data_IF_730640475200
#
_entry.id   IF_730640475200
#
_cell.length_a   1.000
_cell.length_b   1.000
_cell.length_c   1.000
_cell.angle_alpha   90.00
_cell.angle_beta   90.00
_cell.angle_gamma   90.00
#
_symmetry.space_group_name_H-M   'P 1'
#
loop_
_entity.id
_entity.type
_entity.pdbx_description
1 polymer ?
#
# COMPACT_ATOMS: atom_id res chain seq x y z
N UNK A 1 1.56 -3.43 1.35
CA UNK A 1 0.57 -3.81 0.55
C UNK A 1 0.33 -4.99 -0.43
N UNK A 2 1.68 -4.82 -1.01
CA UNK A 2 2.14 -5.59 -2.36
C UNK A 2 1.31 -6.90 -2.74
N UNK A 3 0.72 -8.02 -2.34
CA UNK A 3 0.34 -8.96 -2.34
C UNK A 3 -1.23 -8.73 -2.78
N UNK A 4 -1.90 -7.44 -2.69
CA UNK A 4 -2.88 -7.14 -2.73
C UNK A 4 -2.92 -6.13 -3.70
N UNK A 5 -2.19 -5.97 -4.51
CA UNK A 5 -2.03 -4.79 -5.65
C UNK A 5 -1.33 -5.24 -7.06
N UNK A 6 0.09 -6.13 -6.80
CA UNK A 6 1.21 -6.44 -7.83
C UNK A 6 0.36 -7.16 -8.60
N UNK A 7 0.53 -6.61 -10.20
CA UNK A 7 -0.15 -6.81 -11.37
C UNK A 7 -1.31 -6.58 -11.55
N UNK A 8 -1.96 -5.92 -10.89
CA UNK A 8 -2.83 -4.99 -11.51
C UNK A 8 -2.78 -4.04 -12.41
N UNK A 9 -1.21 -3.06 -11.99
CA UNK A 9 -0.53 -2.23 -13.05
C UNK A 9 -0.38 -2.91 -14.51
N UNK A 10 0.07 -3.95 -14.79
CA UNK A 10 -0.11 -4.82 -15.43
C UNK A 10 -0.62 -5.25 -16.32
N UNK A 11 -1.89 -5.42 -15.72
CA UNK A 11 -3.05 -6.44 -16.29
C UNK A 11 -4.02 -5.14 -17.01
N UNK A 12 -4.26 -4.21 -16.59
CA UNK A 12 -4.91 -3.03 -16.57
C UNK A 12 -4.37 -2.53 -17.75
N UNK A 13 -2.74 -2.17 -17.66
CA UNK A 13 -2.02 -1.52 -18.82
C UNK A 13 -2.54 -1.66 -20.12
N UNK A 14 -1.96 -3.21 -20.19
CA UNK A 14 -2.23 -3.89 -20.97
C UNK A 14 -3.36 -3.76 -22.09
N UNK A 15 -4.59 -4.14 -21.28
CA UNK A 15 -6.00 -3.86 -21.49
C UNK A 15 -5.85 -2.65 -22.44
N UNK A 16 -5.68 -1.43 -22.12
CA UNK A 16 -5.53 -0.05 -22.35
C UNK A 16 -5.05 0.02 -23.83
N UNK A 17 -3.55 -0.44 -23.88
CA UNK A 17 -2.69 -0.63 -24.89
C UNK A 17 -3.44 -1.36 -26.07
N UNK A 18 -3.92 -2.21 -25.45
CA UNK A 18 -5.13 -3.14 -26.66
C UNK A 18 -6.42 -2.23 -27.37
N UNK A 19 -6.55 -1.70 -26.77
CA UNK A 19 -7.36 -0.74 -27.01
C UNK A 19 -9.00 -1.28 -26.39
N UNK A 20 -8.81 -1.72 -25.22
CA UNK A 20 -10.18 -2.36 -25.03
C UNK A 20 -10.64 -1.04 -23.41
N UNK A 21 -10.35 0.05 -23.66
CA UNK A 21 -10.51 0.85 -22.12
C UNK A 21 -12.03 1.19 -22.18
N UNK A 22 -12.87 1.17 -23.29
CA UNK A 22 -14.31 1.30 -23.56
C UNK A 22 -15.18 0.18 -22.52
N UNK A 23 -14.92 -1.47 -23.09
CA UNK A 23 -14.89 -2.12 -22.38
C UNK A 23 -15.02 -2.49 -21.04
N UNK A 24 -14.12 -1.85 -20.30
CA UNK A 24 -13.15 -1.77 -19.16
C UNK A 24 -14.20 -1.11 -18.32
N UNK A 25 -14.47 0.17 -19.23
CA UNK A 25 -15.27 0.90 -18.77
C UNK A 25 -16.78 0.85 -18.79
N UNK A 26 -17.33 -0.52 -19.35
CA UNK A 26 -18.51 -0.89 -19.23
C UNK A 26 -18.55 -1.71 -18.51
N UNK A 27 -17.84 -2.89 -18.64
CA UNK A 27 -17.59 -3.91 -17.56
C UNK A 27 -17.76 -3.09 -16.29
N UNK A 28 -17.37 -1.94 -15.50
CA UNK A 28 -17.34 -1.45 -14.52
C UNK A 28 -18.48 -0.87 -13.47
N UNK A 29 -18.93 -0.04 -14.75
CA UNK A 29 -20.39 0.24 -15.01
C UNK A 29 -21.61 -1.06 -14.85
N UNK A 30 -21.10 -1.65 -15.88
CA UNK A 30 -22.61 -3.21 -15.86
C UNK A 30 -22.61 -4.36 -15.14
N UNK A 31 -21.18 -4.62 -14.89
CA UNK A 31 -20.78 -5.43 -14.33
C UNK A 31 -20.24 -5.46 -12.61
N UNK A 32 -21.75 -5.75 -11.67
CA UNK A 32 -21.22 -5.72 -10.54
C UNK A 32 -20.37 -6.53 -9.62
N UNK A 33 -19.60 -7.50 -10.03
CA UNK A 33 -18.18 -8.22 -9.71
C UNK A 33 -17.26 -7.90 -10.10
N UNK A 34 -16.68 -7.30 -11.57
CA UNK A 34 -15.73 -6.20 -11.73
C UNK A 34 -15.93 -5.18 -10.77
N UNK A 35 -17.01 -4.14 -10.81
CA UNK A 35 -16.92 -2.93 -9.67
C UNK A 35 -16.42 -2.72 -8.81
N UNK A 36 -17.01 -4.12 -7.57
CA UNK A 36 -16.33 -4.51 -6.79
C UNK A 36 -14.82 -4.45 -6.54
N UNK A 37 -14.28 -5.50 -7.37
CA UNK A 37 -12.97 -5.93 -7.51
C UNK A 37 -12.03 -4.35 -8.36
N UNK A 38 -12.56 -3.50 -8.60
CA UNK A 38 -11.73 -2.20 -8.65
C UNK A 38 -12.01 -1.53 -7.30
N UNK A 39 -13.12 -1.28 -6.42
CA UNK A 39 -13.57 -0.56 -5.49
C UNK A 39 -12.63 -1.23 -4.50
N UNK A 40 -12.05 -2.37 -4.37
CA UNK A 40 -11.42 -3.26 -3.63
C UNK A 40 -10.28 -3.06 -3.29
N UNK A 41 -9.43 -2.42 -4.79
CA UNK A 41 -8.10 -2.41 -5.65
C UNK A 41 -7.61 -0.60 -4.92
N UNK A 42 -9.03 -0.37 -5.62
CA UNK A 42 -8.65 1.43 -4.75
C UNK A 42 -8.51 1.45 -3.59
N UNK A 43 -9.02 0.84 -2.36
CA UNK A 43 -9.50 0.86 -0.98
C UNK A 43 -7.93 0.33 -0.83
N UNK A 44 -7.16 -0.34 -1.20
CA UNK A 44 -5.90 -1.11 -1.05
C UNK A 44 -4.44 -0.07 -1.42
N UNK A 45 -5.19 0.06 -2.80
CA UNK A 45 -4.24 1.25 -3.45
C UNK A 45 -4.03 3.15 -2.30
N UNK A 46 -5.31 3.29 -2.01
CA UNK A 46 -5.02 4.44 -0.85
C UNK A 46 -4.94 4.14 0.43
N UNK A 47 -4.29 3.35 0.94
CA UNK A 47 -3.97 2.50 1.98
C UNK A 47 -2.64 2.52 1.88
N UNK A 48 -2.19 1.92 0.78
CA UNK A 48 -0.87 1.48 0.78
C UNK A 48 0.51 3.39 0.57
N UNK A 49 1.35 3.10 1.15
CA UNK A 49 2.29 4.29 1.51
C UNK A 49 3.36 4.20 0.93
N UNK A 50 3.86 5.10 0.04
CA UNK A 50 5.53 4.77 -1.11
C UNK A 50 6.37 5.42 -0.11
N UNK A 51 6.33 6.33 0.92
CA UNK A 51 7.24 7.04 1.79
C UNK A 51 7.81 5.83 3.03
N UNK A 52 6.33 5.76 3.79
CA UNK A 52 6.89 4.56 4.65
C UNK A 52 7.46 3.54 3.76
N UNK A 53 7.19 2.99 2.93
CA UNK A 53 7.66 1.36 2.23
C UNK A 53 9.21 2.23 1.82
N UNK A 54 9.66 3.47 1.65
CA UNK A 54 11.33 4.10 1.40
C UNK A 54 11.73 3.80 2.56
N UNK A 55 10.94 4.20 3.84
CA UNK A 55 11.47 4.70 5.26
C UNK A 55 12.39 3.00 5.48
N UNK A 56 11.29 2.26 4.98
CA UNK A 56 11.63 0.65 5.75
C UNK A 56 12.98 0.48 4.79
N UNK A 57 12.80 0.19 3.82
CA UNK A 57 14.19 0.04 2.77
C UNK A 57 15.73 0.88 3.12
N UNK A 58 15.53 2.06 3.63
CA UNK A 58 16.47 2.99 3.68
C UNK A 58 17.35 2.70 4.93
N UNK A 59 15.89 2.17 5.99
CA UNK A 59 16.72 1.82 7.21
C UNK A 59 17.15 0.54 7.36
N UNK A 60 16.91 -0.91 6.68
CA UNK A 60 16.50 -1.76 6.71
C UNK A 60 17.26 -2.38 5.54
N UNK A 61 17.39 -2.45 4.31
CA UNK A 61 18.15 -2.73 3.05
C UNK A 61 19.16 -2.60 2.83
N UNK A 62 20.14 -3.45 2.57
CA UNK A 62 21.58 -3.14 1.49
C UNK A 62 21.39 -2.64 0.65
N UNK A 63 22.74 -1.51 0.00
CA UNK A 63 22.61 -0.75 -0.98
C UNK A 63 22.09 -1.36 -2.18
N UNK A 64 22.77 -2.64 -2.35
CA UNK A 64 22.94 -3.47 -3.41
C UNK A 64 21.11 -3.96 -4.15
N UNK A 65 20.10 -3.66 -3.06
CA UNK A 65 18.93 -4.10 -3.20
C UNK A 65 17.52 -2.75 -3.09
N UNK A 66 18.29 -1.76 -2.81
CA UNK A 66 17.51 -0.45 -3.28
C UNK A 66 16.84 -0.23 -4.29
N UNK A 67 17.18 -1.00 -5.23
CA UNK A 67 16.91 -0.29 -6.99
C UNK A 67 15.68 -1.45 -6.66
N UNK A 68 15.25 -2.78 -6.37
CA UNK A 68 14.37 -3.51 -6.57
C UNK A 68 13.43 -2.73 -5.85
N UNK A 69 13.68 -2.27 -4.60
CA UNK A 69 12.38 -1.10 -3.38
C UNK A 69 11.75 -0.16 -4.85
N UNK A 70 12.69 0.69 -5.27
CA UNK A 70 12.46 2.08 -6.46
C UNK A 70 11.22 1.28 -7.30
N UNK A 71 11.57 0.31 -7.61
CA UNK A 71 10.94 -0.07 -9.26
C UNK A 71 9.53 -0.55 -8.61
N UNK A 72 9.42 -1.44 -7.57
CA UNK A 72 8.05 -1.73 -6.48
C UNK A 72 7.56 -0.58 -6.39
N UNK A 73 7.84 0.55 -5.88
CA UNK A 73 6.92 1.84 -5.71
C UNK A 73 6.49 2.66 -6.97
N UNK A 74 7.78 2.51 -7.92
CA UNK A 74 7.36 3.39 -9.71
C UNK A 74 5.62 2.45 -9.60
N UNK A 75 6.07 0.68 -9.71
CA UNK A 75 4.70 0.10 -10.25
C UNK A 75 3.86 0.37 -9.14
N UNK A 76 3.96 0.26 -8.07
CA UNK A 76 2.75 1.21 -7.31
C UNK A 76 1.97 2.69 -8.10
N UNK A 77 2.96 3.40 -8.22
CA UNK A 77 2.62 4.50 -9.17
C UNK A 77 1.67 4.36 -10.31
N UNK A 78 2.18 3.57 -10.95
CA UNK A 78 1.82 3.00 -12.15
C UNK A 78 0.27 2.69 -12.02
N UNK A 79 0.08 1.28 -10.65
CA UNK A 79 -1.32 1.49 -10.34
C UNK A 79 -2.29 2.13 -10.09
N UNK A 80 -2.04 2.88 -8.96
CA UNK A 80 -2.78 4.37 -8.98
C UNK A 80 -3.21 4.74 -10.32
N UNK A 81 -1.99 5.30 -10.94
CA UNK A 81 -2.35 5.84 -12.45
C UNK A 81 -3.77 5.57 -13.21
N UNK A 82 -3.37 3.96 -13.68
CA UNK A 82 -3.88 3.28 -14.33
C UNK A 82 -5.88 3.02 -13.64
N UNK A 83 -5.70 2.74 -12.29
CA UNK A 83 -7.28 3.21 -11.68
C UNK A 83 -7.22 4.22 -11.79
N UNK A 84 -7.62 5.24 -11.52
CA UNK A 84 -7.92 6.38 -11.34
C UNK A 84 -8.28 6.86 -12.94
N UNK A 85 -7.65 6.45 -14.03
CA UNK A 85 -7.76 6.82 -15.56
C UNK A 85 -9.13 5.61 -15.90
N UNK A 86 -8.96 4.45 -15.74
CA UNK A 86 -10.19 3.51 -15.38
C UNK A 86 -11.66 3.95 -15.19
N UNK A 87 -11.67 4.78 -13.77
CA UNK A 87 -12.70 4.93 -13.20
C UNK A 87 -12.60 6.85 -13.84
N UNK A 88 -11.77 7.43 -14.05
CA UNK A 88 -12.22 9.11 -14.19
C UNK A 88 -12.34 9.77 -13.27
N UNK A 89 -11.62 9.12 -11.77
CA UNK A 89 -11.36 9.45 -10.65
C UNK A 89 -9.97 10.86 -10.73
N UNK A 90 -10.15 11.75 -9.83
CA UNK A 90 -8.83 12.62 -9.82
C UNK A 90 -8.22 12.04 -9.19
N UNK A 91 -8.34 11.77 -7.86
CA UNK A 91 -8.17 10.79 -6.40
C UNK A 91 -8.69 9.52 -6.16
N UNK A 92 -7.94 9.10 -5.57
CA UNK A 92 -8.22 7.95 -5.11
C UNK A 92 -9.29 8.06 -4.49
N UNK A 93 -10.64 6.94 -4.17
CA UNK A 93 -11.38 6.68 -3.71
C UNK A 93 -12.42 8.35 -3.00
N UNK A 94 -12.42 8.73 -4.37
CA UNK A 94 -13.20 10.53 -4.51
C UNK A 94 -14.96 9.71 -4.50
N UNK A 95 -15.53 9.26 -4.70
CA UNK A 95 -16.52 8.05 -4.28
C UNK A 95 -16.92 7.68 -3.17
N UNK A 96 -16.19 8.11 -1.85
CA UNK A 96 -15.90 7.70 -0.59
C UNK A 96 -15.59 8.52 0.18
N UNK A 97 -15.61 10.01 0.54
CA UNK A 97 -14.57 10.84 1.01
C UNK A 97 -14.25 10.57 2.50
N UNK A 98 -15.92 10.17 3.10
CA UNK A 98 -15.33 9.93 4.85
C UNK A 98 -14.44 8.20 5.05
N UNK A 99 -14.39 7.42 4.04
CA UNK A 99 -13.35 6.90 4.56
C UNK A 99 -11.69 7.09 3.92
N UNK A 100 -11.79 7.94 3.22
CA UNK A 100 -10.60 8.73 2.65
C UNK A 100 -10.05 9.63 3.95
N UNK A 101 -10.96 10.08 4.83
CA UNK A 101 -10.84 11.15 5.90
C UNK A 101 -10.13 10.26 6.91
N UNK A 102 -11.04 8.92 7.11
CA UNK A 102 -11.03 7.70 8.49
C UNK A 102 -9.42 7.46 7.99
N UNK A 103 -9.03 7.08 6.40
CA UNK A 103 -7.55 6.61 6.16
C UNK A 103 -6.07 7.60 6.73
N UNK A 104 -6.81 9.18 6.23
CA UNK A 104 -5.81 10.02 6.50
C UNK A 104 -5.47 10.43 7.66
N UNK A 105 -7.14 10.06 8.60
CA UNK A 105 -7.02 10.49 10.49
C UNK A 105 -5.78 8.86 11.13
N UNK A 106 -6.25 8.03 10.63
CA UNK A 106 -5.62 6.72 11.02
C UNK A 106 -3.57 6.99 10.59
N UNK A 107 -3.77 7.37 9.54
CA UNK A 107 -2.36 7.90 8.77
C UNK A 107 -1.54 8.31 9.70
N UNK A 108 -1.65 9.95 10.42
CA UNK A 108 -1.06 10.52 11.31
C UNK A 108 -0.73 10.20 12.41
N UNK A 109 -1.98 8.80 13.14
CA UNK A 109 -1.35 8.17 14.46
C UNK A 109 -0.04 7.04 13.85
N UNK A 110 -0.53 6.37 12.61
CA UNK A 110 0.50 5.22 11.69
C UNK A 110 1.79 5.65 11.31
N UNK A 111 1.94 6.85 11.84
CA UNK A 111 3.19 7.38 10.95
C UNK A 111 4.60 7.17 11.67
N UNK A 112 4.02 7.60 13.10
CA UNK A 112 4.90 7.23 14.35
C UNK A 112 5.24 5.94 14.72
N UNK A 113 4.26 5.38 14.81
CA UNK A 113 5.15 3.54 15.09
C UNK A 113 5.07 2.83 13.98
N UNK A 114 5.41 3.74 12.58
CA UNK A 114 6.11 3.21 11.41
C UNK A 114 7.59 3.13 11.71
N UNK A 115 7.44 4.58 12.09
CA UNK A 115 9.12 4.98 12.05
C UNK A 115 10.06 4.45 13.53
N UNK A 116 8.99 4.56 14.58
CA UNK A 116 9.43 3.54 15.98
C UNK A 116 10.07 2.21 15.49
N UNK A 117 8.82 1.78 15.04
CA UNK A 117 9.14 0.20 14.10
C UNK A 117 10.63 0.08 13.55
N UNK A 118 10.76 0.65 12.23
CA UNK A 118 11.78 0.41 11.30
C UNK A 118 13.31 0.70 12.34
N UNK A 119 12.83 1.51 12.97
CA UNK A 119 14.74 1.88 14.11
C UNK A 119 14.48 0.70 15.21
N UNK A 120 13.29 0.09 15.71
CA UNK A 120 13.50 -1.14 16.17
C UNK A 120 13.94 -2.19 15.64
N UNK A 121 13.70 -3.15 14.12
CA UNK A 121 13.66 -3.69 13.71
C UNK A 121 15.35 -3.61 13.22
N UNK A 122 15.74 -2.17 12.85
CA UNK A 122 17.41 -2.26 12.49
C UNK A 122 18.58 -2.73 13.74
N UNK A 123 18.03 -1.99 15.18
CA UNK A 123 18.47 -2.28 16.39
C UNK A 123 18.40 -3.55 16.79
N UNK A 124 17.15 -4.88 16.64
CA UNK A 124 17.15 -6.01 16.74
C UNK A 124 17.62 -6.79 15.73
N UNK A 125 18.00 -6.76 14.76
CA UNK A 125 18.59 -7.45 13.54
C UNK A 125 20.00 -6.91 13.74
N UNK A 126 20.96 -5.78 14.38
CA UNK A 126 22.02 -5.40 14.69
C UNK A 126 22.42 -6.34 16.01
N UNK A 127 21.52 -6.90 16.42
CA UNK A 127 21.99 -7.79 18.03
C UNK A 127 20.68 -9.21 18.06
N UNK A 128 22.19 -10.10 18.61
CA UNK A 128 21.50 -11.48 19.05
C UNK A 128 20.31 -10.62 20.71
N UNK A 129 19.62 -10.61 20.30
CA UNK A 129 18.68 -10.05 21.77
C UNK A 129 17.80 -11.26 21.95
N UNK A 130 17.56 -11.08 23.50
CA UNK A 130 16.65 -11.99 23.80
C UNK A 130 15.23 -11.64 23.67
N UNK A 131 14.18 -12.76 23.13
CA UNK A 131 12.87 -12.62 23.18
C UNK A 131 12.42 -11.76 24.27
N UNK A 132 12.34 -11.89 25.24
CA UNK A 132 11.81 -11.11 26.74
C UNK A 132 12.58 -9.09 26.76
N UNK A 133 13.27 -8.99 26.29
CA UNK A 133 14.21 -7.86 26.08
C UNK A 133 12.86 -6.48 25.96
N UNK A 134 13.07 -5.36 26.54
CA UNK A 134 12.33 -4.29 26.23
C UNK A 134 12.26 -3.88 24.66
N UNK A 135 13.56 -4.07 23.84
CA UNK A 135 13.31 -4.15 22.18
C UNK A 135 12.32 -4.52 22.19
N UNK A 136 12.45 -6.13 22.19
CA UNK A 136 11.73 -6.77 21.67
C UNK A 136 9.83 -7.02 21.56
N UNK A 137 9.64 -6.54 23.00
CA UNK A 137 8.41 -5.65 23.46
C UNK A 137 8.09 -4.65 22.92
N UNK A 138 8.73 -3.74 22.60
CA UNK A 138 7.98 -2.45 21.60
C UNK A 138 7.90 -2.66 20.17
N UNK A 139 8.73 -3.46 19.70
CA UNK A 139 8.84 -3.88 18.10
C UNK A 139 7.24 -4.86 18.34
N UNK A 140 6.70 -5.39 19.55
CA UNK A 140 5.25 -6.44 19.28
C UNK A 140 4.46 -5.35 19.28
N UNK A 141 4.45 -4.22 20.34
CA UNK A 141 3.66 -3.34 21.06
C UNK A 141 3.32 -2.38 19.16
N UNK A 142 4.58 -2.07 18.37
CA UNK A 142 4.62 -1.30 17.70
C UNK A 142 3.64 -2.75 16.29
N UNK A 143 3.87 -3.33 16.01
CA UNK A 143 3.59 -4.41 15.29
C UNK A 143 2.25 -4.46 15.67
N UNK A 144 1.62 -4.89 16.64
CA UNK A 144 -0.16 -4.67 17.05
C UNK A 144 -0.34 -3.63 16.48
N UNK A 145 -0.01 -2.25 17.41
CA UNK A 145 -0.79 -1.10 16.74
C UNK A 145 -0.64 -0.74 14.97
N UNK A 146 -0.06 -1.35 14.50
CA UNK A 146 0.21 -0.83 12.82
C UNK A 146 -0.99 -1.98 12.35
N UNK A 147 -1.37 -2.61 12.78
CA UNK A 147 -2.43 -3.90 12.74
C UNK A 147 -3.70 -3.42 13.03
N UNK A 148 -3.96 -3.09 14.42
CA UNK A 148 -4.99 -2.60 14.84
C UNK A 148 -5.51 -1.20 13.59
N UNK A 149 -4.30 -0.43 13.56
CA UNK A 149 -4.67 0.98 12.65
C UNK A 149 -5.54 0.33 11.36
N UNK A 150 -4.26 -0.55 10.68
CA UNK A 150 -4.36 -0.98 9.11
C UNK A 150 -5.85 -1.71 8.86
N UNK A 151 -6.55 -2.44 9.90
CA UNK A 151 -7.65 -3.35 9.56
C UNK A 151 -7.51 -4.08 8.53
N UNK A 152 -8.34 -3.99 7.20
CA UNK A 152 -8.53 -4.56 6.27
C UNK A 152 -7.14 -4.49 5.14
N UNK A 153 -6.79 -4.96 4.73
CA UNK A 153 -5.46 -5.14 3.97
C UNK A 153 -5.64 -5.74 2.89
N UNK A 154 -6.50 -6.48 2.32
CA UNK A 154 -6.66 -7.66 1.66
C UNK A 154 -7.61 -8.95 1.93
#
# INVERSE_FOLDING_TARGET
MLPAWLGWEAALSKALERGEGMVLAQMREQWPFFRTRIDMLEMVLAKADSDIARLYEERLVSAELQHLGAHLRDLLSQACNVVLGLTGQKQLLAHSPETLEFISLRNTYLDPLHLLQAELLSRSRSREASLDSPLELALLVSVAGIAAGLRNTG
#
